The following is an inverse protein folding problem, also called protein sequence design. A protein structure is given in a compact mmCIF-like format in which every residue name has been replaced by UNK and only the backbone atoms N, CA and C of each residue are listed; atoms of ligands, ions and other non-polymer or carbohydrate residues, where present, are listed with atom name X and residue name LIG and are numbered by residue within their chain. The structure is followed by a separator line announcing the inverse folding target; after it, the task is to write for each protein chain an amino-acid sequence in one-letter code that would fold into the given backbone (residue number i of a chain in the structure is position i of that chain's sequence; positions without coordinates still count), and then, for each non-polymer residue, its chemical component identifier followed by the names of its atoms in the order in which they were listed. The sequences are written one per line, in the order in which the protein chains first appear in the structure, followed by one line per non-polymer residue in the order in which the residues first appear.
data_IF_017065112534
#
_entry.id   IF_017065112534
#
_cell.length_a   1.000
_cell.length_b   1.000
_cell.length_c   1.000
_cell.angle_alpha   90.00
_cell.angle_beta   90.00
_cell.angle_gamma   90.00
#
_symmetry.space_group_name_H-M   'P 1'
#
loop_
_entity.id
_entity.type
_entity.pdbx_description
1 polymer ?
#
# COMPACT_ATOMS: atom_id res chain seq x y z
N UNK A 1 8.61 31.09 12.85
CA UNK A 1 7.11 31.59 12.51
C UNK A 1 6.52 32.07 11.49
N UNK A 2 5.76 30.97 11.62
CA UNK A 2 4.35 31.62 9.89
C UNK A 2 3.36 32.36 10.48
N UNK A 3 3.33 33.65 10.02
CA UNK A 3 2.18 34.89 10.42
C UNK A 3 1.29 34.87 9.30
N UNK A 4 1.16 33.96 8.41
CA UNK A 4 0.53 33.67 7.21
C UNK A 4 -1.23 33.22 8.38
N UNK A 5 -1.92 32.34 9.05
CA UNK A 5 -2.72 32.70 9.39
C UNK A 5 -3.61 33.52 10.19
N UNK A 6 -3.18 35.00 10.61
CA UNK A 6 -3.69 36.57 10.84
C UNK A 6 -3.53 37.03 10.20
N UNK A 7 -3.17 37.23 8.82
CA UNK A 7 -3.61 37.81 7.48
C UNK A 7 -4.52 37.19 6.87
N UNK A 8 -5.29 38.79 6.03
CA UNK A 8 -6.43 38.52 5.33
C UNK A 8 -6.58 37.46 4.29
N UNK A 9 -5.00 37.46 3.52
CA UNK A 9 -4.72 36.51 2.15
C UNK A 9 -4.84 35.12 2.94
N UNK A 10 -4.74 34.59 3.82
CA UNK A 10 -4.93 33.16 4.15
C UNK A 10 -6.24 32.50 3.72
N UNK A 11 -7.25 33.37 4.41
CA UNK A 11 -8.69 32.75 3.68
C UNK A 11 -8.91 32.77 2.11
N UNK A 12 -8.39 33.76 1.63
CA UNK A 12 -8.65 33.88 0.22
C UNK A 12 -7.33 32.62 -0.77
N UNK A 13 -6.04 32.26 -0.09
CA UNK A 13 -5.67 31.16 -0.36
C UNK A 13 -5.99 29.72 -0.21
N UNK A 14 -6.63 29.79 0.80
CA UNK A 14 -7.54 28.82 1.27
C UNK A 14 -8.64 28.98 0.37
N UNK A 15 -9.54 29.51 0.05
CA UNK A 15 -10.33 29.40 -1.15
C UNK A 15 -9.91 28.93 -2.75
N UNK A 16 -8.94 29.24 -2.71
CA UNK A 16 -7.94 29.10 -3.94
C UNK A 16 -7.92 27.63 -3.74
N UNK A 17 -6.96 27.21 -2.68
CA UNK A 17 -6.42 25.59 -2.48
C UNK A 17 -7.75 24.54 -2.82
N UNK A 18 -8.97 25.08 -1.94
CA UNK A 18 -10.12 24.24 -1.94
C UNK A 18 -10.43 24.27 -3.19
N UNK A 19 -11.01 25.31 -3.92
CA UNK A 19 -11.61 25.45 -5.23
C UNK A 19 -10.50 24.69 -6.22
N UNK A 20 -9.60 24.65 -6.34
CA UNK A 20 -8.39 23.75 -7.00
C UNK A 20 -8.23 22.34 -6.95
N UNK A 21 -8.29 22.22 -5.31
CA UNK A 21 -8.51 20.88 -5.04
C UNK A 21 -9.94 20.18 -4.94
N UNK A 22 -10.57 20.60 -5.48
CA UNK A 22 -12.16 20.52 -5.31
C UNK A 22 -13.22 20.90 -6.39
N UNK A 23 -12.35 20.84 -7.51
CA UNK A 23 -13.23 21.16 -8.96
C UNK A 23 -14.47 20.53 -8.77
N UNK A 24 -15.52 20.68 -9.03
CA UNK A 24 -17.30 20.35 -8.82
C UNK A 24 -17.04 19.47 -9.58
N UNK A 25 -16.91 17.81 -9.22
CA UNK A 25 -17.11 16.37 -10.37
C UNK A 25 -18.01 16.77 -11.21
N UNK A 26 -17.77 16.34 -12.40
CA UNK A 26 -18.89 16.48 -13.40
C UNK A 26 -19.28 14.49 -13.73
N UNK A 27 -18.63 14.08 -12.73
CA UNK A 27 -19.00 12.57 -13.03
C UNK A 27 -18.40 11.75 -11.59
N UNK A 28 -19.23 10.83 -11.82
CA UNK A 28 -19.28 9.54 -10.34
C UNK A 28 -18.69 8.53 -10.42
N UNK A 29 -17.28 8.38 -10.21
CA UNK A 29 -17.11 7.49 -10.14
C UNK A 29 -16.72 6.53 -8.60
N UNK A 30 -16.98 5.67 -8.67
CA UNK A 30 -16.31 4.08 -7.58
C UNK A 30 -15.20 4.18 -7.39
N UNK A 31 -14.39 4.16 -6.19
CA UNK A 31 -13.39 4.24 -6.32
C UNK A 31 -12.68 2.91 -6.22
N UNK A 32 -11.70 2.85 -7.47
CA UNK A 32 -11.10 1.96 -8.29
C UNK A 32 -12.04 1.39 -9.29
N UNK A 33 -11.88 2.45 -10.19
CA UNK A 33 -12.50 1.58 -11.65
C UNK A 33 -11.58 0.80 -12.63
N UNK A 34 -11.89 -0.08 -13.12
CA UNK A 34 -11.49 -1.61 -13.70
C UNK A 34 -11.28 -1.32 -15.36
N UNK A 35 -10.27 -1.78 -15.87
CA UNK A 35 -10.88 -1.57 -17.30
C UNK A 35 -12.16 -2.33 -17.97
N UNK A 36 -12.86 -1.17 -18.45
CA UNK A 36 -14.01 -1.72 -19.12
C UNK A 36 -14.76 -0.95 -18.34
N UNK A 37 -14.98 -0.58 -17.46
CA UNK A 37 -15.60 0.16 -16.32
C UNK A 37 -16.73 1.28 -17.55
N UNK A 38 -17.80 1.68 -17.49
CA UNK A 38 -18.28 2.93 -17.97
C UNK A 38 -18.40 4.32 -16.97
N UNK A 39 -17.78 5.45 -17.46
CA UNK A 39 -18.14 6.04 -16.57
C UNK A 39 -18.82 7.63 -16.97
N UNK A 40 -20.10 7.27 -16.06
CA UNK A 40 -21.18 8.36 -16.40
C UNK A 40 -20.70 9.76 -15.90
N UNK A 41 -20.57 10.54 -17.45
CA UNK A 41 -20.51 12.07 -17.37
C UNK A 41 -22.02 12.65 -17.51
N UNK A 42 -21.98 13.83 -16.38
CA UNK A 42 -22.98 14.55 -15.82
C UNK A 42 -22.71 16.01 -16.36
N UNK A 43 -22.72 17.13 -17.11
CA UNK A 43 -22.09 18.01 -17.76
C UNK A 43 -22.71 19.03 -17.14
N UNK A 44 -22.64 19.94 -16.20
CA UNK A 44 -23.45 20.92 -15.79
C UNK A 44 -24.08 22.13 -16.67
N UNK A 45 -25.06 22.60 -16.52
CA UNK A 45 -25.66 23.78 -16.77
C UNK A 45 -24.97 24.58 -17.99
N UNK A 46 -25.38 24.86 -19.26
CA UNK A 46 -24.03 25.85 -19.75
C UNK A 46 -23.09 25.09 -20.36
N UNK A 47 -22.83 23.87 -20.11
CA UNK A 47 -21.88 22.90 -20.71
C UNK A 47 -22.16 22.70 -22.65
N UNK A 48 -21.71 23.09 -23.03
CA UNK A 48 -21.78 22.94 -24.51
C UNK A 48 -21.12 21.08 -25.16
N UNK A 49 -19.62 20.94 -24.79
CA UNK A 49 -19.16 19.57 -24.82
C UNK A 49 -17.89 18.80 -23.49
N UNK A 50 -18.34 17.94 -24.11
CA UNK A 50 -17.00 16.97 -22.89
C UNK A 50 -16.20 16.83 -23.57
N UNK A 51 -14.60 16.68 -23.11
CA UNK A 51 -13.66 15.68 -23.60
C UNK A 51 -12.97 14.89 -22.27
N UNK A 52 -12.80 14.03 -23.10
CA UNK A 52 -11.44 13.15 -21.83
C UNK A 52 -10.25 12.74 -22.61
N UNK A 53 -9.06 13.66 -21.96
CA UNK A 53 -8.01 12.79 -22.27
C UNK A 53 -7.40 11.94 -21.45
N UNK A 54 -7.25 10.98 -22.50
CA UNK A 54 -6.80 9.56 -22.04
C UNK A 54 -5.31 9.25 -21.72
N UNK A 55 -4.94 8.09 -20.90
CA UNK A 55 -3.43 7.89 -20.54
C UNK A 55 -2.26 8.00 -21.49
N UNK A 56 -2.88 7.61 -22.69
CA UNK A 56 -2.41 7.55 -24.12
C UNK A 56 -1.95 8.64 -24.66
N UNK A 57 -2.73 10.18 -24.21
CA UNK A 57 -2.43 11.09 -24.50
C UNK A 57 -3.55 11.69 -25.94
N UNK A 58 -4.11 10.61 -26.28
CA UNK A 58 -5.23 10.78 -27.20
C UNK A 58 -6.63 11.66 -26.38
N UNK A 59 -7.35 11.83 -27.40
CA UNK A 59 -8.80 13.13 -26.65
C UNK A 59 -9.86 12.52 -27.41
N UNK A 60 -10.90 12.30 -26.42
CA UNK A 60 -12.33 12.04 -26.60
C UNK A 60 -12.82 13.18 -26.85
N UNK A 61 -14.08 13.39 -27.63
CA UNK A 61 -14.57 14.04 -27.66
C UNK A 61 -16.10 14.48 -28.35
N UNK A 62 -17.19 14.67 -27.06
CA UNK A 62 -18.66 14.59 -27.25
C UNK A 62 -19.27 15.84 -26.89
N UNK A 63 -19.80 16.66 -28.07
CA UNK A 63 -21.41 17.79 -28.11
C UNK A 63 -22.11 17.14 -26.76
N UNK A 64 -22.54 18.07 -25.84
CA UNK A 64 -23.86 17.62 -25.43
C UNK A 64 -24.99 18.12 -25.57
N UNK A 65 -25.43 16.73 -25.76
CA UNK A 65 -27.09 16.80 -26.43
C UNK A 65 -28.08 16.48 -25.16
N UNK A 66 -29.13 16.07 -25.87
CA UNK A 66 -30.06 15.70 -24.42
C UNK A 66 -29.90 14.39 -24.23
N UNK A 67 -29.10 13.68 -24.56
CA UNK A 67 -28.41 11.87 -24.18
C UNK A 67 -27.79 12.22 -22.95
N UNK A 68 -27.93 11.31 -22.17
CA UNK A 68 -26.77 10.98 -21.36
C UNK A 68 -25.50 10.74 -21.76
N UNK A 69 -24.37 11.15 -21.12
CA UNK A 69 -23.01 10.89 -22.01
C UNK A 69 -22.48 9.90 -21.15
N UNK A 70 -22.16 8.84 -21.26
CA UNK A 70 -21.19 7.87 -21.02
C UNK A 70 -19.79 7.81 -21.68
N UNK A 71 -18.70 7.54 -20.75
CA UNK A 71 -17.04 6.95 -21.45
C UNK A 71 -17.02 5.74 -21.58
N UNK A 72 -16.85 5.16 -22.13
CA UNK A 72 -16.58 4.12 -22.46
C UNK A 72 -15.07 3.54 -22.43
N UNK A 73 -14.47 4.24 -23.12
CA UNK A 73 -13.29 3.95 -23.61
C UNK A 73 -11.93 3.94 -22.14
N UNK A 74 -12.15 2.67 -21.41
CA UNK A 74 -11.59 3.06 -20.21
C UNK A 74 -10.33 1.63 -20.13
N UNK A 75 -10.41 0.97 -21.64
CA UNK A 75 -9.28 0.17 -21.39
C UNK A 75 -8.08 0.03 -20.72
N UNK A 76 -7.89 1.56 -20.85
CA UNK A 76 -6.09 1.34 -20.65
C UNK A 76 -6.12 2.18 -19.14
N UNK A 77 -5.02 1.29 -18.28
CA UNK A 77 -4.92 1.69 -17.15
C UNK A 77 -4.31 3.39 -17.08
N UNK A 78 -4.69 3.71 -16.36
CA UNK A 78 -3.80 5.09 -15.97
C UNK A 78 -4.87 6.24 -15.22
N UNK A 79 -4.76 7.53 -15.70
CA UNK A 79 -5.00 8.97 -15.03
C UNK A 79 -5.86 9.04 -16.39
N UNK A 80 -7.07 9.97 -16.46
CA UNK A 80 -8.04 10.25 -17.07
C UNK A 80 -7.96 11.89 -16.77
N UNK A 81 -8.41 12.38 -17.92
CA UNK A 81 -8.60 13.67 -17.46
C UNK A 81 -9.70 14.06 -18.38
N UNK A 82 -11.02 14.60 -17.32
CA UNK A 82 -11.81 14.83 -18.25
C UNK A 82 -11.91 16.61 -17.84
N UNK A 83 -12.34 17.20 -19.24
CA UNK A 83 -12.74 19.22 -19.27
C UNK A 83 -14.21 18.80 -19.46
N UNK A 84 -14.73 20.48 -19.32
CA UNK A 84 -15.83 20.69 -20.19
C UNK A 84 -15.44 22.18 -21.18
N UNK A 85 -16.16 22.25 -21.81
CA UNK A 85 -16.29 23.10 -22.51
C UNK A 85 -17.82 23.97 -22.36
N UNK A 86 -17.66 25.44 -21.95
CA UNK A 86 -18.81 26.32 -21.76
C UNK A 86 -18.01 27.54 -22.69
N UNK A 87 -19.30 28.15 -22.86
CA UNK A 87 -19.40 29.51 -23.81
C UNK A 87 -17.89 30.29 -23.11
N UNK A 88 -17.37 30.30 -22.26
CA UNK A 88 -16.42 30.79 -21.75
C UNK A 88 -14.71 30.18 -22.27
N UNK A 89 -14.91 28.79 -22.31
CA UNK A 89 -13.94 28.11 -23.20
C UNK A 89 -13.61 26.81 -22.02
N UNK A 90 -12.98 26.14 -22.13
CA UNK A 90 -12.50 24.95 -21.79
C UNK A 90 -11.82 25.34 -20.20
N UNK A 91 -12.69 24.25 -19.34
CA UNK A 91 -12.59 24.21 -17.29
C UNK A 91 -12.43 22.54 -17.32
N UNK A 92 -11.60 22.80 -16.36
CA UNK A 92 -11.00 21.06 -15.74
C UNK A 92 -12.77 20.35 -14.98
N UNK A 93 -13.06 18.92 -15.24
CA UNK A 93 -14.09 18.96 -14.30
C UNK A 93 -13.54 17.89 -13.48
N UNK A 94 -12.20 17.46 -13.76
CA UNK A 94 -11.54 16.60 -12.19
C UNK A 94 -10.69 15.47 -13.35
N UNK A 95 -10.21 14.82 -12.46
CA UNK A 95 -9.60 13.27 -13.15
C UNK A 95 -10.35 11.84 -12.39
N UNK A 96 -10.22 11.00 -12.71
CA UNK A 96 -10.13 9.68 -12.60
C UNK A 96 -9.63 8.58 -13.05
N UNK A 97 -8.84 7.78 -12.19
CA UNK A 97 -7.61 6.98 -12.56
C UNK A 97 -8.70 5.54 -12.86
N UNK A 98 -8.03 4.27 -13.81
CA UNK A 98 -8.44 3.60 -14.46
C UNK A 98 -7.30 2.55 -13.86
N UNK A 99 -7.04 1.23 -12.74
CA UNK A 99 -6.64 0.57 -12.19
C UNK A 99 -6.72 -0.68 -12.39
N UNK A 100 -5.71 -1.81 -12.38
CA UNK A 100 -5.80 -3.54 -12.66
C UNK A 100 -5.86 -3.92 -11.27
N UNK A 101 -5.80 -2.80 -9.94
CA UNK A 101 -5.53 -3.35 -8.58
C UNK A 101 -7.45 -3.84 -8.08
N UNK A 102 -7.37 -5.21 -7.79
CA UNK A 102 -8.32 -5.46 -7.03
C UNK A 102 -8.06 -5.07 -5.49
N UNK A 103 -8.79 -4.79 -4.95
CA UNK A 103 -8.95 -4.19 -3.47
C UNK A 103 -8.75 -5.13 -2.45
N UNK A 104 -8.80 -6.31 -2.87
CA UNK A 104 -8.25 -7.83 -2.38
C UNK A 104 -6.88 -7.85 -2.28
N UNK A 105 -5.89 -7.42 -3.21
CA UNK A 105 -4.75 -7.29 -3.40
C UNK A 105 -3.85 -6.20 -2.37
N UNK A 106 -4.14 -5.42 -2.10
CA UNK A 106 -4.44 -4.55 -1.17
C UNK A 106 -4.48 -4.86 0.49
N UNK A 107 -5.48 -5.59 0.56
CA UNK A 107 -5.88 -6.57 1.81
C UNK A 107 -4.78 -6.97 2.61
N UNK A 108 -3.52 -6.71 3.12
CA UNK A 108 -2.60 -7.21 3.77
C UNK A 108 -3.16 -7.84 5.42
N UNK A 109 -4.47 -8.38 5.26
CA UNK A 109 -5.09 -8.82 6.79
C UNK A 109 -4.94 -10.25 6.62
N UNK A 110 -4.29 -10.75 7.47
CA UNK A 110 -4.12 -12.17 7.16
C UNK A 110 -5.43 -12.77 7.39
N UNK A 111 -5.65 -13.54 6.22
CA UNK A 111 -6.86 -14.33 5.52
C UNK A 111 -6.59 -15.76 5.91
N UNK A 112 -7.36 -16.74 6.25
CA UNK A 112 -7.19 -18.13 6.40
C UNK A 112 -7.05 -18.94 4.85
N UNK A 113 -7.50 -18.53 4.11
CA UNK A 113 -7.73 -19.10 2.32
C UNK A 113 -7.64 -17.47 1.44
N UNK A 114 -6.41 -18.07 0.57
CA UNK A 114 -6.03 -16.86 -0.68
C UNK A 114 -6.69 -17.65 -1.49
N UNK A 115 -7.66 -17.27 -2.54
CA UNK A 115 -8.05 -18.24 -3.87
C UNK A 115 -7.08 -17.12 -4.94
N UNK A 116 -6.14 -17.81 -5.75
CA UNK A 116 -5.30 -17.66 -6.23
C UNK A 116 -5.93 -18.11 -8.22
N UNK A 117 -6.53 -17.26 -8.86
CA UNK A 117 -7.29 -17.80 -9.73
C UNK A 117 -8.53 -19.30 -9.01
N UNK A 118 -8.29 -19.63 -10.52
CA UNK A 118 -9.15 -21.50 -9.81
C UNK A 118 -9.21 -22.55 -8.93
N UNK A 119 -7.53 -22.14 -8.27
CA UNK A 119 -7.35 -22.94 -7.24
C UNK A 119 -7.32 -22.45 -6.02
N UNK A 120 -8.25 -23.09 -4.86
CA UNK A 120 -8.23 -23.00 -3.65
C UNK A 120 -6.38 -23.24 -3.28
N UNK A 121 -5.85 -22.61 -2.88
CA UNK A 121 -4.72 -22.76 -2.57
C UNK A 121 -4.94 -22.62 -0.81
N UNK A 122 -5.58 -23.79 -0.18
CA UNK A 122 -5.33 -24.09 1.46
C UNK A 122 -3.63 -23.13 1.80
N UNK A 123 -3.97 -22.18 1.98
CA UNK A 123 -2.67 -21.70 3.52
C UNK A 123 -2.46 -23.24 4.05
N UNK A 124 -1.60 -23.85 3.34
CA UNK A 124 -0.89 -24.96 4.41
C UNK A 124 0.18 -24.07 5.44
N UNK A 125 -0.93 -24.13 6.96
CA UNK A 125 -0.24 -23.67 7.69
C UNK A 125 1.35 -23.79 7.77
N UNK A 126 2.14 -22.65 7.50
CA UNK A 126 3.83 -23.36 7.91
C UNK A 126 3.83 -24.02 8.51
N UNK A 127 3.24 -25.51 9.20
CA UNK A 127 4.03 -25.82 10.23
C UNK A 127 5.39 -25.71 9.94
N UNK A 128 5.80 -25.08 10.53
CA UNK A 128 7.39 -24.60 10.49
C UNK A 128 8.22 -25.58 11.09
N UNK A 129 8.01 -26.56 9.95
CA UNK A 129 8.72 -28.01 9.89
C UNK A 129 9.91 -27.84 9.70
N UNK A 130 10.72 -26.81 9.83
CA UNK A 130 11.94 -26.24 9.29
C UNK A 130 13.47 -25.52 10.35
N UNK A 131 13.00 -25.17 11.18
CA UNK A 131 13.92 -24.52 12.15
C UNK A 131 13.93 -25.29 13.29
N UNK A 132 14.78 -26.61 13.28
CA UNK A 132 15.56 -26.87 15.22
C UNK A 132 16.34 -25.76 15.34
N UNK A 133 16.15 -25.06 15.93
CA UNK A 133 16.41 -24.18 16.92
C UNK A 133 17.55 -24.95 18.45
N UNK A 134 18.81 -25.08 17.16
CA UNK A 134 19.89 -25.53 17.95
C UNK A 134 21.12 -24.15 18.50
N UNK A 135 20.55 -22.64 18.66
CA UNK A 135 20.48 -21.89 19.46
C UNK A 135 20.56 -22.32 20.82
N UNK A 136 19.47 -22.96 21.25
CA UNK A 136 19.65 -22.53 22.87
C UNK A 136 20.15 -23.61 23.58
N UNK A 137 20.74 -24.68 22.89
CA UNK A 137 21.87 -25.83 23.22
C UNK A 137 23.70 -25.03 23.20
N UNK A 138 23.94 -24.13 21.97
CA UNK A 138 24.71 -23.20 22.24
C UNK A 138 24.70 -22.72 23.39
N UNK A 139 23.78 -21.47 23.57
CA UNK A 139 23.07 -20.86 24.76
C UNK A 139 23.66 -21.50 25.76
N UNK A 140 23.68 -22.98 26.32
CA UNK A 140 23.35 -23.64 26.97
C UNK A 140 25.01 -23.88 27.44
N UNK A 141 25.60 -24.17 26.58
CA UNK A 141 26.88 -24.45 26.38
C UNK A 141 27.73 -23.20 27.29
N UNK A 142 27.71 -22.22 26.57
CA UNK A 142 28.54 -20.75 26.78
C UNK A 142 27.94 -20.60 27.97
N UNK A 143 26.63 -20.26 28.33
CA UNK A 143 26.90 -19.95 30.07
C UNK A 143 27.58 -21.06 31.18
N UNK A 144 27.39 -22.19 30.82
CA UNK A 144 28.42 -23.52 31.32
C UNK A 144 29.71 -23.09 31.32
N UNK A 145 30.38 -22.67 30.61
CA UNK A 145 31.69 -22.56 30.56
C UNK A 145 31.70 -21.09 31.23
N UNK A 146 31.22 -19.97 30.65
CA UNK A 146 31.21 -18.56 32.20
C UNK A 146 31.19 -19.23 33.24
N UNK A 147 30.17 -20.37 33.82
CA UNK A 147 30.35 -20.51 35.07
C UNK A 147 31.75 -21.16 35.40
N UNK A 148 32.22 -22.14 34.61
CA UNK A 148 33.34 -22.23 34.73
C UNK A 148 34.36 -21.71 35.26
N UNK A 149 34.13 -20.57 34.53
CA UNK A 149 35.69 -19.27 34.61
C UNK A 149 35.05 -18.73 35.24
N UNK A 150 33.74 -18.58 35.56
CA UNK A 150 33.88 -17.79 37.34
C UNK A 150 34.32 -18.55 38.25
N UNK A 151 33.99 -19.94 38.52
CA UNK A 151 34.67 -20.44 39.82
C UNK A 151 35.98 -20.81 39.80
N UNK A 152 36.57 -20.66 38.52
CA UNK A 152 38.04 -21.43 38.33
C UNK A 152 38.81 -19.69 38.76
N UNK A 153 37.89 -18.49 38.52
CA UNK A 153 38.77 -16.98 38.30
C UNK A 153 38.22 -16.82 40.27
N UNK A 154 37.13 -17.58 40.71
CA UNK A 154 37.10 -17.33 42.16
C UNK A 154 37.51 -17.98 42.94
N UNK A 155 37.86 -19.15 42.82
CA UNK A 155 38.72 -20.37 43.56
C UNK A 155 40.36 -20.68 43.68
N UNK A 156 40.70 -19.35 42.58
CA UNK A 156 41.75 -19.49 42.10
C UNK A 156 42.39 -21.05 42.02
N UNK A 157 43.38 -21.25 40.87
CA UNK A 157 44.44 -22.24 39.91
C UNK A 157 44.60 -23.41 40.95
N UNK A 158 43.59 -24.25 41.90
CA UNK A 158 44.18 -25.03 42.08
C UNK A 158 43.64 -26.62 41.85
N UNK A 159 44.39 -27.25 40.35
CA UNK A 159 43.95 -28.36 39.67
C UNK A 159 43.81 -29.43 40.78
N UNK A 160 42.70 -29.93 40.98
CA UNK A 160 42.30 -31.05 41.22
C UNK A 160 43.48 -32.18 41.28
N UNK A 161 44.28 -32.34 42.28
CA UNK A 161 45.33 -33.88 42.33
C UNK A 161 44.41 -34.91 42.25
N UNK A 162 44.51 -35.12 41.31
CA UNK A 162 44.27 -37.06 40.69
C UNK A 162 45.08 -37.93 41.82
N UNK A 163 44.30 -38.42 42.59
CA UNK A 163 45.54 -39.10 43.67
C UNK A 163 45.34 -40.58 42.95
N UNK A 164 46.44 -40.75 42.37
CA UNK A 164 46.75 -42.58 41.42
C UNK A 164 46.22 -43.22 42.69
N UNK A 165 45.43 -43.75 43.29
CA UNK A 165 45.07 -45.04 43.49
C UNK A 165 46.32 -46.29 43.06
N UNK A 166 47.67 -46.23 43.84
CA UNK A 166 48.30 -47.24 43.72
C UNK A 166 48.05 -48.91 44.67
N UNK A 167 47.77 -49.34 43.40
CA UNK A 167 47.31 -50.46 43.88
C UNK A 167 48.75 -51.32 44.54
N UNK A 168 48.82 -51.68 46.08
CA UNK A 168 49.32 -52.84 46.46
C UNK A 168 49.01 -53.98 46.72
N UNK A 169 48.78 -55.02 46.19
CA UNK A 169 48.83 -56.62 46.17
C UNK A 169 49.51 -56.75 47.11
N UNK A 170 49.89 -57.49 48.25
CA UNK A 170 50.21 -58.68 48.75
C UNK A 170 50.13 -58.85 50.58
#
# INVERSE_FOLDING_TARGET
DSDLPLQIAFPVLMANITGWLSPGRAFATPTGLHPGDPVPIAPGAGTTAVSVLKPDGSRWLQEVGEESIIFTETEQPGLYAVNLRDSRGDRAAGNFAVNLFAPGESDIRPVAQIQIGQTTVETAVAEDVGQREFWPWLLGIAVIVLIVEWWVHHRGTQLPKFDRLRSRSE
#
